data_IF_986962901833
#
_entry.id   IF_986962901833
#
_cell.length_a   1.000
_cell.length_b   1.000
_cell.length_c   1.000
_cell.angle_alpha   90.00
_cell.angle_beta   90.00
_cell.angle_gamma   90.00
#
_symmetry.space_group_name_H-M   'P 1'
#
loop_
_entity.id
_entity.type
_entity.pdbx_description
1 polymer ?
#
# COMPACT_ATOMS: atom_id res chain seq x y z
N UNK A 1 -10.62 -18.94 -9.19
CA UNK A 1 -11.04 -17.68 -9.14
C UNK A 1 -10.93 -16.39 -10.43
N UNK A 2 -11.93 -16.42 -11.37
CA UNK A 2 -11.67 -15.75 -12.34
C UNK A 2 -11.50 -13.87 -12.02
N UNK A 3 -10.85 -13.45 -13.21
CA UNK A 3 -10.69 -12.06 -13.03
C UNK A 3 -11.98 -10.94 -12.82
N UNK A 4 -13.19 -11.60 -13.38
CA UNK A 4 -14.98 -11.48 -12.89
C UNK A 4 -14.99 -11.58 -11.43
N UNK A 5 -14.58 -12.92 -10.43
CA UNK A 5 -15.08 -12.94 -9.86
C UNK A 5 -13.73 -12.38 -8.41
N UNK A 6 -12.64 -12.08 -9.10
CA UNK A 6 -12.02 -11.46 -8.27
C UNK A 6 -12.54 -9.74 -7.97
N UNK A 7 -12.67 -9.32 -9.68
CA UNK A 7 -13.23 -8.10 -9.62
C UNK A 7 -14.58 -7.59 -8.44
N UNK A 8 -15.21 -8.65 -8.54
CA UNK A 8 -16.86 -8.95 -7.98
C UNK A 8 -16.13 -8.65 -6.62
N UNK A 9 -15.34 -9.73 -5.75
CA UNK A 9 -15.31 -9.78 -4.33
C UNK A 9 -14.64 -8.37 -3.94
N UNK A 10 -14.09 -7.98 -4.77
CA UNK A 10 -13.34 -6.98 -4.59
C UNK A 10 -13.51 -5.17 -4.73
N UNK A 11 -14.57 -5.42 -5.39
CA UNK A 11 -15.71 -3.77 -5.90
C UNK A 11 -14.48 -2.88 -6.85
N UNK A 12 -14.12 -3.70 -7.65
CA UNK A 12 -13.44 -2.92 -9.07
C UNK A 12 -14.04 -3.80 -10.52
N UNK A 13 -13.69 -2.89 -11.20
CA UNK A 13 -14.03 -3.16 -12.87
C UNK A 13 -12.49 -4.95 -13.02
N UNK A 14 -13.13 -5.30 -14.27
CA UNK A 14 -12.17 -6.31 -14.66
C UNK A 14 -11.19 -5.99 -15.49
N UNK A 15 -11.41 -4.96 -15.93
CA UNK A 15 -10.00 -4.20 -16.53
C UNK A 15 -9.16 -3.66 -15.30
N UNK A 16 -9.76 -3.38 -14.24
CA UNK A 16 -8.84 -3.02 -13.16
C UNK A 16 -8.04 -4.23 -12.31
N UNK A 17 -8.55 -5.31 -12.79
CA UNK A 17 -7.75 -6.44 -12.24
C UNK A 17 -6.46 -6.93 -13.72
N UNK A 18 -7.13 -6.34 -14.89
CA UNK A 18 -6.35 -6.85 -15.66
C UNK A 18 -5.15 -5.32 -15.48
N UNK A 19 -5.14 -4.68 -15.05
CA UNK A 19 -4.20 -3.49 -14.67
C UNK A 19 -3.29 -3.76 -13.42
N UNK A 20 -3.71 -4.34 -12.55
CA UNK A 20 -2.86 -4.80 -11.51
C UNK A 20 -2.12 -6.35 -12.10
N UNK A 21 -2.54 -6.89 -12.66
CA UNK A 21 -1.76 -7.91 -13.20
C UNK A 21 -0.55 -7.67 -13.99
N UNK A 22 -0.97 -6.98 -15.01
CA UNK A 22 0.02 -5.98 -15.71
C UNK A 22 1.53 -5.13 -14.52
N UNK A 23 1.24 -5.06 -13.39
CA UNK A 23 1.67 -4.25 -12.59
C UNK A 23 1.52 -2.61 -12.96
N UNK A 24 0.85 -2.05 -13.41
CA UNK A 24 0.44 -0.75 -13.80
C UNK A 24 1.00 -0.24 -12.36
N UNK A 25 1.10 0.66 -12.28
CA UNK A 25 2.21 1.95 -11.01
C UNK A 25 1.15 2.68 -10.87
N UNK A 26 0.06 3.27 -11.89
CA UNK A 26 -0.85 4.07 -11.30
C UNK A 26 -2.10 3.32 -10.65
N UNK A 27 -2.03 1.84 -10.10
CA UNK A 27 -2.76 1.75 -9.73
C UNK A 27 -3.33 2.26 -8.42
N UNK A 28 -3.82 2.23 -7.72
CA UNK A 28 -3.76 2.77 -6.06
C UNK A 28 -3.90 1.52 -5.45
N UNK A 29 -2.86 1.85 -4.79
CA UNK A 29 -2.84 1.12 -2.90
C UNK A 29 -3.79 0.34 -2.66
N UNK A 30 -4.48 1.48 -1.97
CA UNK A 30 -6.07 0.64 -1.63
C UNK A 30 -6.97 -0.39 -2.48
N UNK A 31 -6.47 -0.29 -3.92
CA UNK A 31 -7.34 -1.28 -4.71
C UNK A 31 -6.77 -2.85 -4.49
N UNK A 32 -4.97 -2.29 -4.58
CA UNK A 32 -4.18 -3.69 -4.71
C UNK A 32 -3.92 -4.18 -2.36
N UNK A 33 -4.29 -3.26 -1.75
CA UNK A 33 -4.78 -4.04 -0.40
C UNK A 33 -6.23 -4.96 -0.70
N UNK A 34 -6.89 -4.07 -1.29
CA UNK A 34 -8.29 -5.46 -1.12
C UNK A 34 -8.27 -6.36 -2.30
N UNK A 35 -7.25 -6.58 -2.94
CA UNK A 35 -6.82 -8.18 -3.78
C UNK A 35 -6.44 -8.61 -2.68
N UNK A 36 -4.86 -8.26 -1.98
CA UNK A 36 -4.33 -8.73 -1.13
C UNK A 36 -5.33 -9.47 -0.33
N UNK A 37 -6.08 -8.92 0.47
CA UNK A 37 -7.02 -9.16 1.75
C UNK A 37 -8.08 -10.44 1.16
N UNK A 38 -8.57 -9.82 -0.34
CA UNK A 38 -9.70 -10.72 -0.60
C UNK A 38 -9.13 -12.56 -0.82
N UNK A 39 -8.11 -12.37 -1.41
CA UNK A 39 -6.92 -13.50 -1.09
C UNK A 39 -5.92 -14.08 -0.38
N UNK A 40 -6.34 -13.53 1.00
CA UNK A 40 -5.56 -13.82 2.39
C UNK A 40 -4.18 -13.92 2.16
N UNK A 41 -3.85 -12.48 1.16
CA UNK A 41 -2.68 -12.69 1.46
C UNK A 41 -2.10 -10.95 1.95
N UNK A 42 -3.10 -10.12 2.89
CA UNK A 42 -2.73 -9.06 3.61
C UNK A 42 -1.66 -9.06 4.71
N UNK A 43 -1.80 -9.86 5.36
CA UNK A 43 -0.20 -9.82 6.02
C UNK A 43 1.02 -10.02 5.33
N UNK A 44 1.14 -10.71 3.82
CA UNK A 44 2.16 -10.39 3.19
C UNK A 44 3.12 -8.83 3.32
N UNK A 45 2.17 -7.65 3.28
CA UNK A 45 2.65 -6.41 3.43
C UNK A 45 3.87 -6.50 4.37
N UNK A 46 3.85 -7.02 4.92
CA UNK A 46 4.63 -6.94 6.74
C UNK A 46 5.74 -7.84 5.98
N UNK A 47 6.31 -8.68 5.11
CA UNK A 47 7.32 -8.62 4.78
C UNK A 47 8.38 -7.88 3.56
N UNK A 48 7.10 -6.83 3.32
CA UNK A 48 7.87 -5.98 2.59
C UNK A 48 8.01 -4.56 2.86
N UNK A 49 6.99 -4.42 4.24
CA UNK A 49 7.83 -3.35 5.43
C UNK A 49 9.00 -3.57 6.12
N UNK A 50 9.30 -4.85 6.65
CA UNK A 50 10.76 -5.03 7.02
C UNK A 50 11.74 -5.04 6.72
N UNK A 51 11.43 -5.24 5.43
CA UNK A 51 12.98 -4.55 4.34
C UNK A 51 12.86 -3.35 3.83
N UNK A 52 11.91 -2.08 4.38
CA UNK A 52 11.74 -0.73 4.07
C UNK A 52 12.61 0.48 4.54
N UNK A 53 14.17 -0.23 4.43
CA UNK A 53 14.94 0.61 4.78
C UNK A 53 14.89 2.38 4.74
N UNK A 54 14.61 2.63 3.62
CA UNK A 54 14.38 4.09 3.10
C UNK A 54 13.54 4.74 3.61
N UNK A 55 12.08 3.93 3.60
CA UNK A 55 11.09 4.52 4.45
C UNK A 55 10.90 4.58 5.54
N UNK A 56 11.21 4.25 6.39
CA UNK A 56 11.60 4.28 7.71
C UNK A 56 12.99 5.41 7.93
N UNK A 57 13.79 5.30 7.31
CA UNK A 57 14.95 7.15 7.31
C UNK A 57 13.78 8.07 6.91
N UNK A 58 13.20 7.63 5.85
CA UNK A 58 12.29 9.46 5.75
C UNK A 58 11.11 9.52 7.42
N UNK A 59 10.47 8.35 7.40
CA UNK A 59 9.33 8.42 8.72
C UNK A 59 10.35 9.00 9.94
N UNK A 60 11.62 8.49 10.22
CA UNK A 60 12.70 8.77 11.53
C UNK A 60 13.01 10.79 11.40
N UNK A 61 12.70 10.85 10.15
CA UNK A 61 13.48 12.35 9.40
C UNK A 61 12.62 13.54 9.98
N UNK A 62 11.04 13.15 9.31
CA UNK A 62 10.11 14.03 9.46
C UNK A 62 10.08 14.05 11.39
N UNK A 63 9.44 13.01 12.44
CA UNK A 63 9.19 13.10 13.51
C UNK A 63 10.57 14.45 14.10
N UNK A 64 11.58 14.20 13.43
CA UNK A 64 12.90 14.78 14.05
C UNK A 64 12.68 16.39 13.60
N UNK A 65 12.28 16.86 12.85
CA UNK A 65 11.80 18.32 11.74
C UNK A 65 10.32 18.37 12.89
N UNK A 66 9.54 17.27 12.90
CA UNK A 66 8.25 17.91 13.80
C UNK A 66 8.37 18.00 15.45
N UNK A 67 9.43 17.68 16.10
CA UNK A 67 9.90 17.81 17.38
C UNK A 67 10.88 19.35 17.50
N UNK A 68 12.01 19.41 16.96
CA UNK A 68 12.56 20.79 16.56
C UNK A 68 11.39 21.94 16.22
N UNK A 69 10.40 21.81 15.47
CA UNK A 69 9.54 22.76 15.50
C UNK A 69 8.69 23.02 16.57
N UNK A 70 8.59 22.30 17.40
CA UNK A 70 7.74 22.33 19.12
C UNK A 70 8.49 22.46 20.04
N UNK A 71 9.71 22.69 20.55
CA UNK A 71 10.55 23.25 21.10
C UNK A 71 10.86 24.60 20.35
N UNK A 72 10.87 25.31 18.96
CA UNK A 72 11.14 26.78 18.88
C UNK A 72 10.24 27.69 18.81
N UNK A 73 9.00 27.27 19.81
CA UNK A 73 7.78 28.25 19.81
C UNK A 73 7.85 28.71 21.61
N UNK A 74 8.30 29.83 22.16
CA UNK A 74 8.38 30.46 23.14
C UNK A 74 7.23 30.07 24.43
#
# INVERSE_FOLDING_TARGET
MTQAELAARVGVSVPTVGKLERGDPALSLSTMLRVLTALGLDKDIDLLARHDEVGRQLQDSQLRRTNAKRESTP
#
